data_IF_798341332962
#
_entry.id   IF_798341332962
#
_cell.length_a   1.000
_cell.length_b   1.000
_cell.length_c   1.000
_cell.angle_alpha   90.00
_cell.angle_beta   90.00
_cell.angle_gamma   90.00
#
_symmetry.space_group_name_H-M   'P 1'
#
loop_
_entity.id
_entity.type
_entity.pdbx_description
1 polymer ?
#
# COMPACT_ATOMS: atom_id res chain seq x y z
N UNK A 1 8.10 -19.39 -9.22
CA UNK A 1 7.42 -20.58 -8.32
C UNK A 1 6.08 -19.97 -8.52
N UNK A 2 5.39 -21.07 -8.76
CA UNK A 2 3.62 -21.21 -8.22
C UNK A 2 3.44 -21.59 -6.52
N UNK A 3 2.65 -20.39 -6.50
CA UNK A 3 2.06 -20.77 -4.96
C UNK A 3 0.21 -20.69 -4.91
N UNK A 4 -0.03 -21.55 -3.66
CA UNK A 4 -1.52 -21.66 -3.70
C UNK A 4 -2.01 -20.93 -2.57
N UNK A 5 -3.47 -20.47 -1.74
CA UNK A 5 -3.39 -19.92 -0.60
C UNK A 5 -4.11 -18.33 -0.72
N UNK A 6 -3.21 -18.20 0.84
CA UNK A 6 -3.66 -16.63 0.87
C UNK A 6 -2.46 -15.60 0.88
N UNK A 7 -2.37 -14.74 -0.37
CA UNK A 7 -1.24 -13.97 -0.25
C UNK A 7 -1.00 -12.13 -0.58
N UNK A 8 -0.53 -11.55 -0.42
CA UNK A 8 -0.23 -10.09 -0.88
C UNK A 8 -0.51 -9.75 -2.69
N UNK A 9 -0.92 -8.93 -2.99
CA UNK A 9 -1.06 -8.99 -4.40
C UNK A 9 0.35 -8.35 -5.35
N UNK A 10 0.53 -8.71 -6.19
CA UNK A 10 1.35 -8.04 -7.05
C UNK A 10 1.68 -6.91 -7.12
N UNK A 11 1.07 -6.27 -7.26
CA UNK A 11 0.16 -4.11 -6.69
C UNK A 11 1.08 -4.17 -4.83
N UNK A 12 0.60 -4.53 -4.24
CA UNK A 12 0.99 -4.55 -2.59
C UNK A 12 2.33 -5.22 -2.70
N UNK A 13 3.02 -5.94 -3.14
CA UNK A 13 4.45 -5.97 -3.24
C UNK A 13 5.56 -5.32 -3.82
N UNK A 14 4.70 -4.18 -4.46
CA UNK A 14 5.81 -3.93 -5.15
C UNK A 14 5.92 -2.33 -4.07
N UNK A 15 4.69 -1.79 -3.09
CA UNK A 15 4.76 -1.02 -1.66
C UNK A 15 5.91 -1.54 -0.92
N UNK A 16 6.75 -2.63 -0.79
CA UNK A 16 7.31 -3.05 -0.02
C UNK A 16 8.70 -2.58 -0.10
N UNK A 17 9.37 -2.30 -1.50
CA UNK A 17 10.43 -1.60 -1.81
C UNK A 17 10.61 0.25 -1.98
N UNK A 18 9.26 0.73 -1.44
CA UNK A 18 9.42 2.09 -1.39
C UNK A 18 8.71 2.48 0.18
N UNK A 19 7.77 2.00 0.70
CA UNK A 19 7.22 2.04 2.31
C UNK A 19 8.57 1.76 3.02
N UNK A 20 8.65 2.79 3.44
CA UNK A 20 9.77 3.31 4.65
C UNK A 20 10.02 2.51 5.78
N UNK A 21 8.56 2.54 5.95
CA UNK A 21 7.69 1.88 7.42
C UNK A 21 7.41 0.54 7.38
N UNK A 22 7.34 -0.26 6.28
CA UNK A 22 6.75 -1.44 5.94
C UNK A 22 7.19 -2.23 7.13
N UNK A 23 8.41 -2.80 7.15
CA UNK A 23 9.13 -3.66 8.07
C UNK A 23 8.55 -3.92 9.82
N UNK A 24 7.68 -3.33 10.32
CA UNK A 24 7.20 -2.95 11.61
C UNK A 24 6.05 -3.43 11.81
N UNK A 25 6.16 -4.66 12.67
CA UNK A 25 4.98 -5.49 13.33
C UNK A 25 4.09 -4.76 14.33
N UNK A 26 3.17 -4.34 13.50
CA UNK A 26 1.47 -3.74 14.43
C UNK A 26 1.64 -2.11 14.44
N UNK A 27 2.49 -2.15 12.61
CA UNK A 27 2.39 -0.76 12.26
C UNK A 27 1.64 0.05 12.21
N UNK A 28 1.41 1.22 12.63
CA UNK A 28 0.60 2.66 11.89
C UNK A 28 0.91 3.35 11.16
N UNK A 29 2.17 2.80 11.17
CA UNK A 29 3.11 4.18 9.78
C UNK A 29 3.00 3.49 9.05
N UNK A 30 2.32 2.09 8.38
CA UNK A 30 2.28 1.53 7.35
C UNK A 30 1.62 2.24 6.03
N UNK A 31 1.34 2.32 5.11
CA UNK A 31 1.07 2.98 3.73
C UNK A 31 -0.46 2.12 3.33
N UNK A 32 -0.83 0.94 3.96
CA UNK A 32 -2.04 0.49 4.42
C UNK A 32 -3.14 1.01 4.69
N UNK A 33 -2.80 2.02 5.98
CA UNK A 33 -3.63 3.35 6.68
C UNK A 33 -4.00 4.32 5.57
N UNK A 34 -3.38 4.36 4.29
CA UNK A 34 -3.54 5.68 3.17
C UNK A 34 -3.85 4.99 2.15
N UNK A 35 -2.86 4.18 1.38
CA UNK A 35 -3.40 3.59 0.21
C UNK A 35 -4.68 2.63 -0.21
N UNK A 36 -5.12 2.46 -1.30
CA UNK A 36 -6.16 1.60 -1.78
C UNK A 36 -4.90 0.58 -2.23
N UNK A 37 -5.36 -0.87 -2.65
CA UNK A 37 -4.75 -1.68 -2.91
C UNK A 37 -3.70 -2.36 -2.29
N UNK A 38 -3.63 -2.41 -1.03
CA UNK A 38 -2.92 -2.87 0.34
C UNK A 38 -3.60 -3.93 0.69
N UNK A 39 -3.95 -4.99 -0.19
CA UNK A 39 -4.39 -6.05 0.11
C UNK A 39 -3.64 -7.72 -0.14
N UNK A 40 -4.22 -8.27 1.34
CA UNK A 40 -3.62 -9.63 1.09
C UNK A 40 -5.19 -10.56 0.88
N UNK A 41 -5.17 -10.93 -0.10
CA UNK A 41 -6.64 -12.16 -0.77
C UNK A 41 -6.40 -13.53 -0.58
N UNK A 42 -7.58 -14.29 -0.25
CA UNK A 42 -7.48 -15.79 0.13
C UNK A 42 -7.98 -16.53 -1.24
N UNK A 43 -7.68 -17.49 -1.65
CA UNK A 43 -7.99 -18.35 -2.49
C UNK A 43 -7.53 -17.87 -4.22
N UNK A 44 -6.27 -17.78 -4.01
CA UNK A 44 -5.39 -17.00 -4.96
C UNK A 44 -4.77 -18.46 -5.90
N UNK A 45 -4.24 -18.49 -7.14
CA UNK A 45 -2.98 -18.48 -7.43
C UNK A 45 -1.98 -17.59 -8.29
N UNK A 46 -0.45 -17.31 -7.34
CA UNK A 46 0.02 -16.52 -7.50
C UNK A 46 1.62 -17.33 -8.76
N UNK A 47 2.01 -16.32 -9.59
CA UNK A 47 3.40 -17.21 -10.35
C UNK A 47 4.13 -15.94 -10.14
N UNK A 48 5.26 -16.39 -9.23
CA UNK A 48 6.02 -15.38 -9.45
C UNK A 48 7.81 -15.95 -10.18
N UNK A 49 7.86 -15.07 -11.13
CA UNK A 49 9.10 -15.70 -11.93
C UNK A 49 10.53 -15.32 -11.40
N UNK A 50 11.45 -16.35 -11.83
CA UNK A 50 12.62 -16.01 -11.34
C UNK A 50 13.29 -14.83 -11.90
N UNK A 51 14.26 -13.99 -11.14
CA UNK A 51 14.49 -12.55 -11.89
C UNK A 51 15.77 -12.95 -12.98
N UNK A 52 15.01 -12.53 -14.06
CA UNK A 52 15.92 -12.16 -15.04
C UNK A 52 16.74 -11.45 -15.54
N UNK A 53 18.18 -11.70 -15.27
CA UNK A 53 19.11 -10.70 -14.90
C UNK A 53 19.45 -10.11 -16.75
N UNK A 54 19.52 -8.94 -16.77
CA UNK A 54 19.59 -7.81 -17.61
C UNK A 54 21.16 -7.44 -17.22
N UNK A 55 22.17 -7.83 -18.15
CA UNK A 55 24.24 -7.34 -17.42
C UNK A 55 24.49 -6.09 -18.02
N UNK A 56 23.46 -5.23 -18.64
CA UNK A 56 23.97 -4.06 -19.46
C UNK A 56 23.49 -3.20 -18.02
N UNK A 57 22.37 -3.28 -18.00
CA UNK A 57 21.61 -2.55 -16.40
C UNK A 57 22.33 -3.09 -14.77
N UNK A 58 23.12 -3.86 -14.90
CA UNK A 58 23.50 -4.81 -13.61
C UNK A 58 22.21 -4.90 -12.84
N UNK A 59 21.08 -5.40 -13.68
CA UNK A 59 19.78 -5.37 -12.43
C UNK A 59 19.55 -6.58 -13.19
N UNK A 60 18.28 -6.81 -12.45
CA UNK A 60 17.43 -7.81 -12.61
C UNK A 60 15.76 -7.65 -12.64
N UNK A 61 14.94 -8.41 -13.61
CA UNK A 61 13.57 -8.24 -14.34
C UNK A 61 12.68 -8.95 -13.43
N UNK A 62 11.62 -9.34 -12.31
CA UNK A 62 10.95 -9.91 -11.95
C UNK A 62 9.46 -9.35 -12.44
N UNK A 63 8.80 -10.58 -13.09
CA UNK A 63 7.04 -10.19 -13.30
C UNK A 63 6.43 -11.58 -12.33
N UNK A 64 5.43 -10.76 -11.82
CA UNK A 64 4.58 -11.54 -10.65
C UNK A 64 2.95 -11.68 -11.35
N UNK A 65 2.53 -12.72 -11.03
CA UNK A 65 0.96 -12.32 -11.38
C UNK A 65 0.48 -13.54 -10.46
N UNK A 66 -1.28 -12.53 -10.47
CA UNK A 66 -2.15 -13.41 -9.53
C UNK A 66 -2.81 -13.21 -9.96
N UNK A 67 -3.94 -14.79 -9.88
CA UNK A 67 -5.38 -15.10 -9.99
C UNK A 67 -6.57 -15.65 -8.90
N UNK A 68 -7.47 -14.65 -8.84
CA UNK A 68 -8.14 -14.79 -7.57
C UNK A 68 -9.92 -15.30 -8.32
N UNK A 69 -10.56 -16.21 -7.18
CA UNK A 69 -11.59 -16.67 -7.69
C UNK A 69 -12.94 -15.04 -7.04
N UNK A 70 -13.85 -15.09 -7.59
CA UNK A 70 -15.22 -14.16 -7.31
C UNK A 70 -15.02 -14.49 -5.47
N UNK A 71 -14.86 -15.71 -5.53
CA UNK A 71 -14.96 -15.72 -3.89
C UNK A 71 -13.99 -15.52 -2.51
N UNK A 72 -12.58 -15.14 -3.70
CA UNK A 72 -11.72 -14.38 -2.98
C UNK A 72 -11.74 -12.65 -2.68
N UNK A 73 -12.75 -12.17 -3.37
CA UNK A 73 -12.63 -10.94 -3.23
C UNK A 73 -12.90 -10.58 -1.86
N UNK A 74 -13.16 -11.12 -0.83
CA UNK A 74 -13.27 -10.36 0.87
C UNK A 74 -14.49 -9.74 0.94
N UNK A 75 -14.79 -9.68 0.07
CA UNK A 75 -16.17 -8.43 -0.02
C UNK A 75 -17.68 -9.27 0.49
N UNK A 76 -17.23 -10.49 1.55
CA UNK A 76 -17.99 -10.81 2.14
C UNK A 76 -18.85 -10.23 3.17
N UNK A 77 -19.78 -9.03 3.31
CA UNK A 77 -19.95 -8.74 3.84
C UNK A 77 -21.44 -8.58 4.16
N UNK A 78 -21.58 -10.00 4.57
CA UNK A 78 -22.73 -10.06 5.26
C UNK A 78 -23.80 -9.39 6.35
N UNK A 79 -22.69 -8.80 6.96
CA UNK A 79 -23.06 -7.98 8.05
C UNK A 79 -22.38 -6.35 8.04
N UNK A 80 -22.29 -5.64 6.24
CA UNK A 80 -21.88 -4.49 6.41
C UNK A 80 -23.04 -4.00 4.85
N UNK A 81 -23.44 -5.18 4.45
CA UNK A 81 -24.72 -4.63 3.00
C UNK A 81 -24.05 -4.56 1.99
N UNK A 82 -22.31 -4.93 1.51
CA UNK A 82 -21.48 -4.87 0.63
C UNK A 82 -22.50 -6.06 0.09
N UNK A 83 -22.47 -6.28 -1.43
CA UNK A 83 -22.82 -7.37 -2.22
C UNK A 83 -21.58 -8.30 -2.62
N UNK A 84 -21.56 -9.27 -2.58
CA UNK A 84 -20.83 -10.68 -3.05
C UNK A 84 -20.62 -10.64 -4.22
N UNK A 85 -19.52 -10.57 -4.48
CA UNK A 85 -19.00 -10.34 -6.21
C UNK A 85 -20.07 -11.94 -6.81
N UNK A 86 -20.90 -12.42 -7.37
CA UNK A 86 -21.55 -13.19 -7.34
C UNK A 86 -20.84 -14.08 -8.46
N UNK A 87 -20.50 -15.32 -8.30
CA UNK A 87 -20.58 -16.29 -9.18
C UNK A 87 -19.05 -15.75 -10.53
N UNK A 88 -18.46 -15.66 -10.02
CA UNK A 88 -17.18 -15.31 -10.95
C UNK A 88 -16.09 -16.45 -10.60
N UNK A 89 -15.76 -16.70 -11.87
CA UNK A 89 -14.04 -17.53 -12.39
C UNK A 89 -12.99 -17.10 -12.00
N UNK A 90 -12.18 -18.18 -11.71
CA UNK A 90 -10.55 -18.17 -11.53
C UNK A 90 -10.25 -16.97 -12.78
N UNK A 91 -9.99 -16.15 -12.21
CA UNK A 91 -9.18 -15.06 -13.15
C UNK A 91 -10.33 -13.37 -13.40
N UNK A 92 -11.03 -13.82 -12.94
CA UNK A 92 -12.49 -12.41 -12.68
C UNK A 92 -11.85 -11.59 -11.71
N UNK A 93 -10.85 -11.79 -11.11
CA UNK A 93 -10.12 -10.82 -10.36
C UNK A 93 -8.76 -11.15 -10.29
N UNK A 94 -7.78 -10.04 -10.93
CA UNK A 94 -6.45 -10.80 -11.12
C UNK A 94 -5.33 -9.34 -10.58
N UNK A 95 -4.03 -9.76 -10.31
CA UNK A 95 -3.31 -8.45 -9.92
C UNK A 95 -1.71 -9.11 -10.73
N UNK A 96 -1.41 -8.01 -11.46
CA UNK A 96 0.16 -8.35 -12.10
C UNK A 96 1.43 -7.05 -12.19
N UNK A 97 2.35 -7.58 -11.98
CA UNK A 97 3.63 -6.66 -11.93
C UNK A 97 4.77 -7.07 -12.29
N UNK A 98 5.38 -5.78 -12.61
CA UNK A 98 6.56 -6.03 -13.72
C UNK A 98 7.84 -5.04 -12.56
N UNK A 99 8.72 -5.64 -12.40
CA UNK A 99 9.86 -4.53 -11.83
C UNK A 99 11.31 -5.08 -12.16
N UNK A 100 12.16 -3.81 -11.98
CA UNK A 100 13.39 -3.96 -12.39
C UNK A 100 14.28 -3.59 -10.86
N UNK A 101 15.25 -4.58 -10.77
CA UNK A 101 15.77 -3.84 -9.37
C UNK A 101 17.36 -4.33 -10.00
N UNK A 102 18.27 -2.82 -9.47
CA UNK A 102 19.66 -3.29 -9.27
C UNK A 102 20.44 -2.41 -7.95
N UNK A 103 21.66 -2.29 -7.92
CA UNK A 103 22.21 -1.39 -6.56
C UNK A 103 21.59 0.10 -6.67
N UNK A 104 21.45 0.71 -7.87
CA UNK A 104 21.66 1.99 -8.04
C UNK A 104 20.14 2.55 -8.07
N UNK A 105 19.01 1.76 -8.74
CA UNK A 105 17.76 1.75 -9.17
C UNK A 105 16.73 0.28 -8.60
N UNK A 106 15.74 1.11 -8.09
CA UNK A 106 14.44 0.08 -8.27
C UNK A 106 13.31 0.81 -9.40
N UNK A 107 12.95 0.22 -10.04
CA UNK A 107 11.59 0.56 -10.62
C UNK A 107 10.38 -0.36 -10.79
N UNK A 108 9.43 -0.33 -10.66
CA UNK A 108 7.86 -0.76 -10.93
C UNK A 108 6.77 -0.67 -10.99
N UNK A 109 6.15 -1.18 -12.54
CA UNK A 109 4.62 -1.21 -12.23
C UNK A 109 3.81 -2.22 -12.39
N UNK A 110 2.60 -2.10 -11.70
CA UNK A 110 1.70 -3.21 -11.43
C UNK A 110 0.50 -2.43 -11.39
N UNK A 111 -0.83 -3.59 -12.26
CA UNK A 111 -1.83 -3.32 -12.04
C UNK A 111 -2.85 -4.45 -11.39
N UNK A 112 -3.91 -3.99 -10.49
CA UNK A 112 -5.08 -4.88 -10.32
C UNK A 112 -5.93 -4.45 -10.62
N UNK A 113 -7.19 -5.79 -11.02
CA UNK A 113 -8.44 -6.13 -11.75
C UNK A 113 -9.43 -6.79 -10.84
N UNK A 114 -10.40 -5.51 -10.26
CA UNK A 114 -11.43 -5.83 -9.59
C UNK A 114 -10.63 -6.72 -8.18
N UNK A 115 -9.58 -5.95 -7.61
CA UNK A 115 -9.30 -6.53 -6.01
C UNK A 115 -9.71 -5.51 -5.38
N UNK A 116 -10.21 -6.49 -4.12
CA UNK A 116 -11.22 -5.84 -2.87
C UNK A 116 -10.25 -4.26 -2.22
N UNK A 117 -10.89 -3.33 -2.02
CA UNK A 117 -10.29 -2.30 -1.36
C UNK A 117 -10.97 -1.07 -0.79
N UNK A 118 -10.33 -0.93 0.46
CA UNK A 118 -10.99 0.41 0.90
C UNK A 118 -11.01 1.72 0.50
N UNK A 119 -11.74 2.65 0.14
CA UNK A 119 -11.51 4.08 -0.34
C UNK A 119 -11.71 5.10 0.57
N UNK A 120 -12.23 5.30 1.41
CA UNK A 120 -12.48 5.91 2.69
C UNK A 120 -12.42 5.72 3.94
N UNK A 121 -12.75 5.99 5.13
CA UNK A 121 -12.59 6.06 6.55
C UNK A 121 -11.05 5.10 6.92
N UNK A 122 -10.07 5.68 6.31
CA UNK A 122 -8.97 5.83 6.62
C UNK A 122 -8.34 5.70 7.73
N UNK A 123 -7.10 5.28 8.32
CA UNK A 123 -6.53 5.37 9.94
C UNK A 123 -6.81 4.19 11.18
N UNK A 124 -6.37 4.45 12.15
CA UNK A 124 -5.80 3.80 13.21
C UNK A 124 -6.66 4.05 14.14
N UNK A 125 -7.16 5.41 14.43
CA UNK A 125 -8.25 5.58 15.23
C UNK A 125 -9.81 5.53 14.63
N UNK A 126 -10.60 5.78 15.87
CA UNK A 126 -11.86 5.92 15.05
C UNK A 126 -11.90 7.50 14.86
N UNK A 127 -12.09 8.21 14.31
CA UNK A 127 -12.17 9.43 13.61
C UNK A 127 -13.16 10.66 14.82
N UNK A 128 -12.88 11.49 15.37
CA UNK A 128 -14.02 11.53 16.34
C UNK A 128 -14.97 12.70 15.77
N UNK A 129 -14.58 13.28 14.74
CA UNK A 129 -15.55 13.77 13.64
C UNK A 129 -16.73 12.86 12.90
N UNK A 130 -17.43 12.59 12.69
CA UNK A 130 -18.07 11.43 11.90
C UNK A 130 -18.61 11.61 10.81
N UNK A 131 -18.47 13.21 10.37
CA UNK A 131 -18.23 13.83 8.90
C UNK A 131 -17.20 13.31 8.24
N UNK A 132 -16.00 13.45 8.99
CA UNK A 132 -14.66 12.82 8.30
C UNK A 132 -14.57 11.19 8.46
N UNK A 133 -15.13 10.81 9.20
CA UNK A 133 -15.00 9.63 9.48
C UNK A 133 -15.42 8.60 8.12
N UNK A 134 -16.37 9.41 7.75
CA UNK A 134 -17.84 8.75 6.83
C UNK A 134 -17.92 7.26 6.16
N UNK A 135 -17.84 6.33 7.29
CA UNK A 135 -17.98 5.10 6.82
C UNK A 135 -16.32 4.20 5.75
N UNK A 136 -16.62 3.14 6.45
CA UNK A 136 -15.49 2.29 5.59
C UNK A 136 -16.36 2.05 4.12
N UNK A 137 -15.79 2.64 3.17
CA UNK A 137 -16.06 2.50 1.42
C UNK A 137 -15.27 1.11 0.93
N UNK A 138 -16.01 -0.12 0.82
CA UNK A 138 -15.06 -1.36 0.13
C UNK A 138 -15.58 -1.45 -0.84
N UNK A 139 -15.16 -1.45 -1.78
CA UNK A 139 -15.57 -1.54 -3.21
C UNK A 139 -14.52 -2.54 -3.92
N UNK A 140 -14.59 -3.50 -5.20
CA UNK A 140 -13.49 -4.10 -6.18
C UNK A 140 -12.90 -2.66 -6.89
N UNK A 141 -11.83 -2.63 -6.56
CA UNK A 141 -10.93 -1.93 -7.19
C UNK A 141 -9.95 -2.18 -8.49
N UNK A 142 -9.88 -1.41 -9.30
CA UNK A 142 -9.28 -1.08 -10.51
C UNK A 142 -7.83 -0.58 -9.79
N UNK A 143 -6.83 -0.80 -9.94
CA UNK A 143 -5.37 -0.44 -9.42
C UNK A 143 -3.96 -0.13 -9.74
N UNK A 144 -4.01 1.36 -10.87
CA UNK A 144 -2.71 1.36 -11.05
C UNK A 144 -1.76 1.56 -10.13
N UNK A 145 -0.43 1.21 -9.91
CA UNK A 145 0.76 1.65 -9.12
C UNK A 145 2.05 1.43 -9.82
N UNK A 146 2.46 2.74 -9.91
CA UNK A 146 3.80 2.79 -10.11
C UNK A 146 4.91 3.19 -9.09
N UNK A 147 6.51 2.59 -8.59
CA UNK A 147 6.71 2.45 -7.70
C UNK A 147 8.28 2.58 -8.44
N UNK A 148 9.29 3.78 -7.55
CA UNK A 148 10.57 4.09 -7.98
C UNK A 148 11.26 4.05 -6.79
N UNK A 149 12.98 3.55 -6.89
CA UNK A 149 14.07 3.87 -5.62
C UNK A 149 14.85 3.89 -6.49
N UNK A 150 15.63 5.06 -6.22
CA UNK A 150 16.86 5.13 -6.46
C UNK A 150 18.30 4.95 -5.24
N UNK A 151 19.14 4.86 -4.87
CA UNK A 151 20.65 5.07 -4.35
C UNK A 151 21.91 6.04 -4.96
N UNK A 152 21.50 6.91 -5.09
CA UNK A 152 22.27 8.16 -5.54
C UNK A 152 23.55 7.93 -4.86
N UNK A 153 23.69 7.76 -3.67
CA UNK A 153 25.11 7.55 -2.82
C UNK A 153 24.94 6.62 -1.77
N UNK A 154 26.08 6.19 -1.57
CA UNK A 154 25.96 5.06 -0.47
C UNK A 154 25.31 5.73 1.17
N UNK A 155 24.38 4.72 1.59
CA UNK A 155 24.01 4.64 2.42
C UNK A 155 22.13 5.96 2.36
N UNK A 156 22.40 6.53 1.25
CA UNK A 156 20.43 6.89 0.95
C UNK A 156 20.09 6.40 0.00
N UNK A 157 19.04 6.35 0.34
CA UNK A 157 17.47 5.95 -0.25
C UNK A 157 16.90 6.89 -0.49
N UNK A 158 16.33 7.26 -1.86
CA UNK A 158 15.09 7.49 -2.19
C UNK A 158 13.93 7.26 -2.57
N UNK A 159 12.51 7.28 -2.25
CA UNK A 159 11.62 6.26 -2.68
C UNK A 159 10.46 7.06 -2.58
N UNK A 160 9.60 6.48 -4.32
CA UNK A 160 8.08 7.28 -4.11
C UNK A 160 7.16 6.27 -4.73
N UNK A 161 5.94 6.41 -4.79
CA UNK A 161 5.51 5.61 -5.47
C UNK A 161 4.04 6.85 -5.82
N UNK A 162 3.43 6.65 -6.72
CA UNK A 162 2.11 6.76 -7.50
C UNK A 162 0.95 6.12 -8.20
N UNK A 163 0.12 6.16 -7.87
CA UNK A 163 -1.31 5.03 -7.45
C UNK A 163 -2.40 6.07 -7.76
N UNK A 164 -3.42 5.52 -8.79
CA UNK A 164 -4.46 5.77 -9.38
C UNK A 164 -5.27 4.64 -8.98
N UNK A 165 -6.84 4.60 -8.80
CA UNK A 165 -7.63 3.36 -8.25
C UNK A 165 -9.11 3.92 -8.78
N UNK A 166 -9.60 3.14 -9.13
CA UNK A 166 -11.27 3.11 -9.89
C UNK A 166 -12.20 2.14 -9.16
N UNK A 167 -13.09 2.67 -8.94
CA UNK A 167 -14.33 0.99 -8.56
C UNK A 167 -14.73 0.79 -10.19
N UNK A 168 -14.45 -1.08 -10.01
CA UNK A 168 -15.00 -1.75 -10.48
C UNK A 168 -16.63 -1.75 -10.45
N UNK A 169 -16.89 -1.32 -12.05
CA UNK A 169 -18.41 -1.21 -12.16
C UNK A 169 -19.09 -2.33 -12.30
N UNK A 170 -18.42 -3.25 -12.26
CA UNK A 170 -19.40 -4.96 -12.34
C UNK A 170 -19.82 -5.55 -11.29
N UNK A 171 -18.92 -4.42 -9.51
CA UNK A 171 -18.83 -4.99 -8.43
C UNK A 171 -19.39 -4.53 -7.65
N UNK A 172 -19.68 -3.05 -7.38
CA UNK A 172 -20.10 -2.37 -6.48
C UNK A 172 -21.77 -1.98 -6.80
N UNK A 173 -22.37 -2.38 -5.40
CA UNK A 173 -23.58 -1.99 -5.76
C UNK A 173 -24.29 -1.12 -4.26
N UNK A 174 -23.18 -1.04 -3.40
CA UNK A 174 -23.48 -0.02 -2.32
C UNK A 174 -23.56 1.44 -2.80
N UNK A 175 -24.67 1.98 -2.59
CA UNK A 175 -24.75 3.94 -3.47
C UNK A 175 -23.26 4.18 -2.89
N UNK A 176 -22.51 4.10 -1.65
CA UNK A 176 -21.41 4.91 -1.23
C UNK A 176 -20.24 4.38 -2.45
N UNK A 177 -19.99 3.16 -3.00
CA UNK A 177 -19.12 2.89 -3.81
C UNK A 177 -19.61 3.13 -5.03
N UNK A 178 -20.37 3.09 -5.63
CA UNK A 178 -21.07 3.68 -6.86
C UNK A 178 -20.96 5.09 -7.18
N UNK A 179 -21.08 5.96 -6.05
CA UNK A 179 -20.73 7.13 -5.66
C UNK A 179 -18.91 8.17 -5.70
N UNK A 180 -18.21 6.24 -5.51
CA UNK A 180 -16.93 6.95 -5.69
C UNK A 180 -16.43 7.23 -7.77
N UNK A 181 -15.85 8.20 -7.83
CA UNK A 181 -15.26 8.13 -8.89
C UNK A 181 -13.83 8.14 -9.71
N UNK A 182 -12.78 8.33 -8.38
CA UNK A 182 -11.51 7.88 -8.39
C UNK A 182 -10.87 8.25 -7.24
N UNK A 183 -9.86 7.25 -6.70
CA UNK A 183 -9.10 7.82 -5.56
C UNK A 183 -7.12 7.42 -6.43
N UNK A 184 -6.73 8.61 -5.90
CA UNK A 184 -5.06 9.01 -6.63
C UNK A 184 -3.99 9.21 -5.36
N UNK A 185 -2.87 8.85 -5.38
CA UNK A 185 -2.30 8.87 -4.21
C UNK A 185 -0.67 8.98 -4.72
N UNK A 186 -0.09 9.65 -3.29
CA UNK A 186 1.16 9.47 -3.83
C UNK A 186 2.12 9.33 -2.58
N UNK A 187 3.31 9.26 -2.62
CA UNK A 187 4.06 8.84 -0.88
C UNK A 187 5.65 9.21 -1.75
N UNK A 188 6.70 9.71 -1.19
CA UNK A 188 7.39 10.33 -1.05
C UNK A 188 8.53 9.62 0.18
N UNK A 189 9.84 9.08 0.35
CA UNK A 189 10.25 8.64 1.33
C UNK A 189 11.55 9.01 1.06
N UNK A 190 12.58 8.90 2.52
CA UNK A 190 13.57 8.73 2.11
C UNK A 190 14.36 8.08 3.34
N UNK A 191 15.66 7.57 3.42
CA UNK A 191 16.11 6.76 4.11
C UNK A 191 17.84 7.04 4.40
N UNK A 192 18.82 7.01 5.75
CA UNK A 192 19.77 7.38 5.23
C UNK A 192 20.56 6.96 6.60
N UNK A 193 21.26 5.80 6.02
CA UNK A 193 22.03 4.90 6.94
C UNK A 193 23.33 6.12 7.37
N UNK A 194 23.63 6.20 8.33
CA UNK A 194 24.91 7.63 8.54
C UNK A 194 26.43 7.15 8.72
N UNK A 195 27.05 7.68 7.87
CA UNK A 195 28.98 7.20 7.41
C UNK A 195 28.92 7.28 8.63
N UNK A 196 29.18 7.87 9.66
CA UNK A 196 29.74 8.29 10.86
C UNK A 196 29.12 7.75 11.67
N UNK A 197 28.09 6.96 11.64
CA UNK A 197 27.58 6.41 12.70
C UNK A 197 26.66 5.09 12.36
N UNK A 198 27.10 4.15 11.25
CA UNK A 198 26.44 3.00 10.26
C UNK A 198 25.60 2.38 11.34
N UNK A 199 25.34 2.37 12.37
CA UNK A 199 24.31 1.56 13.11
C UNK A 199 22.65 2.34 12.85
N UNK A 200 23.19 3.54 12.68
CA UNK A 200 22.00 4.54 12.58
C UNK A 200 21.68 4.56 11.54
N UNK A 201 20.11 4.73 11.72
CA UNK A 201 19.54 5.15 10.19
C UNK A 201 18.36 5.88 10.44
N UNK A 202 18.30 7.25 9.38
CA UNK A 202 17.11 7.92 9.90
C UNK A 202 16.23 7.93 8.61
N UNK A 203 14.99 8.34 8.84
CA UNK A 203 14.15 7.93 8.12
C UNK A 203 12.55 9.16 7.89
N UNK A 204 12.58 8.89 6.69
CA UNK A 204 11.48 10.38 7.18
C UNK A 204 10.38 9.76 5.51
N UNK A 205 9.11 10.08 5.92
CA UNK A 205 7.87 9.51 4.56
C UNK A 205 6.79 10.82 4.76
N UNK A 206 6.46 10.98 3.42
CA UNK A 206 4.97 11.30 3.17
C UNK A 206 4.26 10.79 2.45
N UNK A 207 2.90 10.75 2.65
CA UNK A 207 2.20 9.68 1.80
C UNK A 207 0.55 10.53 1.84
N UNK A 208 0.20 10.60 0.53
CA UNK A 208 -1.33 11.32 0.44
C UNK A 208 -1.94 10.38 -0.67
N UNK A 209 -3.23 10.06 -0.20
CA UNK A 209 -4.86 9.21 -1.31
C UNK A 209 -5.46 10.60 -0.80
N UNK A 210 -6.37 10.88 -2.02
CA UNK A 210 -7.64 11.68 -2.07
C UNK A 210 -8.56 10.61 -3.20
N UNK A 211 -9.73 10.60 -2.39
CA UNK A 211 -10.82 10.07 -2.85
C UNK A 211 -12.00 11.20 -3.75
N UNK A 212 -12.19 10.94 -4.98
CA UNK A 212 -12.90 11.99 -5.51
C UNK A 212 -14.77 11.06 -5.44
N UNK A 213 -15.88 12.02 -5.48
CA UNK A 213 -17.01 11.59 -5.66
C UNK A 213 -17.85 12.19 -7.39
N UNK A 214 -18.38 11.21 -7.72
CA UNK A 214 -19.37 11.53 -8.87
C UNK A 214 -20.24 13.01 -8.65
N UNK A 215 -20.86 12.35 -7.44
CA UNK A 215 -21.87 13.76 -6.77
C UNK A 215 -21.44 15.06 -6.58
N UNK A 216 -19.93 15.24 -7.21
CA UNK A 216 -19.73 16.47 -6.51
C UNK A 216 -19.11 16.87 -5.02
N UNK A 217 -19.69 16.18 -4.09
CA UNK A 217 -19.25 16.71 -2.85
C UNK A 217 -17.82 16.08 -2.63
N UNK A 218 -17.42 17.15 -1.58
CA UNK A 218 -16.21 17.39 -1.17
C UNK A 218 -15.00 16.32 -1.01
N UNK A 219 -13.89 15.59 -1.43
CA UNK A 219 -13.03 14.72 -1.46
C UNK A 219 -12.42 14.52 -0.52
N UNK A 220 -12.80 13.35 -0.07
CA UNK A 220 -11.91 12.72 0.88
C UNK A 220 -10.50 12.23 0.73
N UNK A 221 -9.45 13.07 1.94
CA UNK A 221 -8.20 13.53 1.79
C UNK A 221 -7.55 12.40 3.08
N UNK A 222 -6.56 11.65 2.66
CA UNK A 222 -6.00 11.28 3.75
C UNK A 222 -4.38 11.43 3.62
N UNK A 223 -3.18 12.07 4.67
CA UNK A 223 -2.73 12.68 4.55
C UNK A 223 -1.42 12.16 6.12
N UNK A 224 -0.21 11.35 5.87
CA UNK A 224 0.75 11.24 6.56
C UNK A 224 1.86 11.74 6.27
N UNK A 225 2.87 11.88 7.62
CA UNK A 225 4.24 12.39 7.64
C UNK A 225 4.29 11.65 8.98
N UNK A 226 5.70 10.67 8.74
CA UNK A 226 6.64 10.00 9.74
C UNK A 226 7.69 10.32 9.85
N UNK A 227 8.53 10.64 10.85
CA UNK A 227 9.97 10.68 10.90
C UNK A 227 10.57 9.50 11.91
N UNK A 228 11.09 8.77 11.47
CA UNK A 228 11.99 7.36 12.62
C UNK A 228 13.28 7.18 12.47
N UNK A 229 13.99 6.66 13.75
CA UNK A 229 15.22 6.04 13.51
C UNK A 229 15.45 4.41 13.56
N UNK A 230 16.30 3.82 13.12
CA UNK A 230 16.87 2.47 13.96
C UNK A 230 18.38 2.59 14.08
N UNK A 231 18.08 1.44 15.01
CA UNK A 231 19.61 1.46 15.39
C UNK A 231 19.92 -0.16 15.40
N UNK A 232 21.11 -0.56 14.71
CA UNK A 232 21.61 -1.80 14.35
C UNK A 232 22.71 -2.00 15.80
N UNK A 233 21.76 -2.90 16.43
CA UNK A 233 22.97 -3.22 17.17
C UNK A 233 24.16 -4.40 16.88
N UNK A 234 23.11 -5.38 15.86
CA UNK A 234 24.10 -6.05 15.19
C UNK A 234 23.27 -6.71 14.04
N UNK A 235 23.51 -7.65 13.08
CA UNK A 235 22.80 -8.23 11.88
C UNK A 235 21.59 -9.03 12.19
N UNK A 236 21.63 -9.27 13.58
CA UNK A 236 20.28 -10.08 13.65
C UNK A 236 19.45 -8.62 14.65
N UNK A 237 20.29 -7.91 15.58
CA UNK A 237 19.24 -7.41 16.27
C UNK A 237 19.19 -5.93 15.78
N UNK A 238 17.63 -5.31 15.67
CA UNK A 238 17.43 -4.19 15.73
C UNK A 238 16.40 -3.92 16.42
N UNK A 239 16.90 -2.09 17.01
CA UNK A 239 15.75 -1.70 17.08
C UNK A 239 15.03 -0.29 16.66
N UNK A 240 13.77 -0.03 16.82
CA UNK A 240 13.20 1.51 16.14
C UNK A 240 12.70 2.33 16.78
N UNK A 241 12.34 3.46 16.50
CA UNK A 241 11.47 4.32 16.71
C UNK A 241 11.01 5.42 15.37
N UNK A 242 9.95 5.37 15.68
CA UNK A 242 9.08 6.21 14.48
C UNK A 242 7.96 7.33 15.45
N UNK A 243 7.19 8.70 14.69
CA UNK A 243 6.31 9.36 15.24
C UNK A 243 6.17 10.07 14.44
N UNK A 244 4.92 10.64 13.84
CA UNK A 244 4.06 11.31 12.93
C UNK A 244 2.76 11.73 13.50
N UNK A 245 1.89 12.06 12.23
CA UNK A 245 0.94 11.87 12.39
C UNK A 245 -0.14 11.72 10.90
N UNK A 246 -1.40 11.41 10.91
CA UNK A 246 -1.96 11.06 9.89
C UNK A 246 -3.33 12.06 10.11
N UNK A 247 -3.48 13.05 8.60
CA UNK A 247 -4.84 13.56 8.86
C UNK A 247 -5.27 13.06 7.92
N UNK A 248 -6.65 13.05 8.74
CA UNK A 248 -7.60 12.92 7.77
C UNK A 248 -8.76 14.05 7.27
N UNK A 249 -9.00 14.55 6.35
CA UNK A 249 -9.81 15.39 5.82
C UNK A 249 -11.28 15.11 4.80
N UNK A 250 -12.23 16.16 5.29
CA UNK A 250 -13.10 15.91 4.03
C UNK A 250 -14.08 17.55 3.97
N UNK A 251 -14.28 18.17 3.70
CA UNK A 251 -14.63 19.57 3.26
C UNK A 251 -14.01 20.34 4.09
N UNK A 252 -14.64 21.13 5.10
CA UNK A 252 -14.02 21.65 6.68
C UNK A 252 -13.71 21.16 7.51
N UNK A 253 -14.03 19.78 7.64
CA UNK A 253 -13.46 19.24 8.25
C UNK A 253 -12.07 18.03 8.68
N UNK A 254 -11.37 18.37 9.58
CA UNK A 254 -10.06 17.74 9.72
C UNK A 254 -10.08 16.50 11.07
N UNK A 255 -9.79 15.64 11.27
CA UNK A 255 -9.36 14.93 11.89
C UNK A 255 -7.60 14.38 12.37
N UNK A 256 -7.17 14.87 13.26
CA UNK A 256 -5.58 14.36 13.15
C UNK A 256 -5.40 13.08 14.28
N UNK A 257 -4.18 12.78 13.67
CA UNK A 257 -4.23 11.24 14.52
C UNK A 257 -2.83 11.47 15.12
N UNK A 258 -2.51 11.25 15.64
CA UNK A 258 -0.60 11.41 16.25
C UNK A 258 -0.72 9.71 16.01
N UNK A 259 0.62 9.13 15.64
CA UNK A 259 1.49 8.05 15.83
C UNK A 259 2.93 8.18 16.58
N UNK A 260 2.72 6.89 17.21
CA UNK A 260 4.32 7.05 17.35
C UNK A 260 4.75 5.57 18.20
N UNK A 261 5.59 4.76 17.66
CA UNK A 261 5.76 3.52 17.79
C UNK A 261 7.58 3.56 18.06
N UNK A 262 7.70 1.91 19.43
CA UNK A 262 9.00 1.81 19.38
C UNK A 262 9.05 0.51 19.36
N UNK A 263 9.98 -0.13 18.40
CA UNK A 263 10.10 -1.93 18.52
C UNK A 263 11.68 -2.14 18.77
N UNK A 264 11.69 -3.33 18.45
CA UNK A 264 12.83 -4.57 18.44
C UNK A 264 12.49 -5.52 17.52
N UNK A 265 13.78 -5.66 16.93
CA UNK A 265 13.21 -6.69 15.70
C UNK A 265 14.65 -7.97 15.82
N UNK A 266 14.37 -9.04 16.02
CA UNK A 266 15.10 -10.34 16.12
C UNK A 266 14.95 -10.71 14.94
N UNK A 267 15.83 -11.41 14.04
CA UNK A 267 16.15 -12.39 12.94
C UNK A 267 17.06 -13.21 13.30
N UNK A 268 16.51 -14.44 13.56
CA UNK A 268 17.06 -16.19 13.90
C UNK A 268 16.60 -16.65 12.62
#
# INVERSE_FOLDING_TARGET
TVKIGAYDTPVKQLSSSVDTFNNYVGNKADISVIFTGENRISNVVIYESPAVKVPVLDGAIKVNALLATGEATGIDNSKAGVSKVEGRGLGDSWSASASFESPLLVAGIGYDKAIPSNFTSRGFLNATDKAVAGGSVFAAANTLRVIGRVNPVQGLALKALYQTSEVEKALGNAAAAANIDDAQGWLVGAEYNLPNAKNWTVKGQYSQNSTSFKDNSADFEAKQIIGGVDYAFNKQVKTYGYAGYLTLEKADKEDKQPVAGLGLEYKF
#
